data_IF_599483733194
#
_entry.id   IF_599483733194
#
_cell.length_a   1.000
_cell.length_b   1.000
_cell.length_c   1.000
_cell.angle_alpha   90.00
_cell.angle_beta   90.00
_cell.angle_gamma   90.00
#
_symmetry.space_group_name_H-M   'P 1'
#
loop_
_entity.id
_entity.type
_entity.pdbx_description
1 polymer ?
#
# COMPACT_ATOMS: atom_id res chain seq x y z
N UNK A 1 -39.93 -54.83 0.42
CA UNK A 1 -39.46 -54.30 1.70
C UNK A 1 -38.20 -54.36 1.81
N UNK A 2 -37.16 -53.79 1.73
CA UNK A 2 -36.04 -53.59 2.43
C UNK A 2 -35.40 -52.03 2.22
N UNK A 3 -35.53 -51.31 2.95
CA UNK A 3 -34.56 -49.78 2.43
C UNK A 3 -33.89 -50.07 2.44
N UNK A 4 -32.54 -48.73 1.36
CA UNK A 4 -31.51 -48.70 0.78
C UNK A 4 -31.15 -47.50 1.40
N UNK A 5 -30.06 -47.14 2.21
CA UNK A 5 -29.44 -45.94 2.63
C UNK A 5 -28.87 -45.16 1.66
N UNK A 6 -29.54 -43.56 2.00
CA UNK A 6 -28.83 -42.47 0.73
C UNK A 6 -27.54 -42.21 1.76
N UNK A 7 -26.95 -42.64 1.03
CA UNK A 7 -25.35 -41.89 1.22
C UNK A 7 -25.34 -40.36 0.78
N UNK A 8 -25.21 -39.16 1.59
CA UNK A 8 -25.55 -38.22 1.27
C UNK A 8 -24.18 -38.10 1.00
N UNK A 9 -23.88 -37.69 -0.07
CA UNK A 9 -22.41 -37.10 -0.81
C UNK A 9 -21.57 -35.85 0.35
N UNK A 10 -20.91 -36.60 1.17
CA UNK A 10 -20.03 -35.29 2.13
C UNK A 10 -19.33 -34.53 0.92
N UNK A 11 -19.90 -33.38 1.31
CA UNK A 11 -18.87 -31.86 0.16
C UNK A 11 -17.39 -32.18 1.05
N UNK A 12 -16.27 -31.71 -0.21
CA UNK A 12 -14.86 -32.39 -0.31
C UNK A 12 -14.23 -30.54 0.69
N UNK A 13 -13.30 -30.78 1.29
CA UNK A 13 -12.85 -30.28 2.53
C UNK A 13 -12.86 -28.60 1.55
N UNK A 14 -12.84 -27.45 1.71
CA UNK A 14 -12.70 -26.35 0.95
C UNK A 14 -11.13 -26.32 0.88
N UNK A 15 -10.53 -26.55 0.32
CA UNK A 15 -9.37 -26.09 -0.04
C UNK A 15 -8.76 -24.40 0.19
N UNK A 16 -8.51 -23.83 1.89
CA UNK A 16 -8.09 -23.03 2.07
C UNK A 16 -7.12 -22.65 1.42
N UNK A 17 -6.89 -21.34 0.91
CA UNK A 17 -6.10 -21.06 0.34
C UNK A 17 -4.55 -20.45 1.59
N UNK A 18 -3.67 -20.64 1.65
CA UNK A 18 -2.82 -20.44 2.82
C UNK A 18 -2.55 -18.86 3.38
N UNK A 19 -3.04 -19.20 4.48
CA UNK A 19 -3.37 -17.62 4.85
C UNK A 19 -2.02 -16.45 4.71
N UNK A 20 -2.27 -15.57 4.14
CA UNK A 20 -1.17 -14.05 4.13
C UNK A 20 -0.68 -14.05 5.65
N UNK A 21 0.63 -14.28 6.22
CA UNK A 21 1.06 -13.76 6.70
C UNK A 21 1.28 -12.45 7.29
N UNK A 22 0.85 -11.66 8.09
CA UNK A 22 0.98 -10.11 8.30
C UNK A 22 2.12 -10.23 9.32
N UNK A 23 3.35 -9.37 9.04
CA UNK A 23 4.04 -8.91 10.57
C UNK A 23 3.75 -7.45 10.58
N UNK A 24 2.67 -7.29 11.90
CA UNK A 24 2.76 -5.51 12.68
C UNK A 24 4.28 -5.70 13.35
N UNK A 25 4.81 -3.95 13.10
CA UNK A 25 5.50 -3.61 13.78
C UNK A 25 5.36 -2.51 14.57
N UNK A 26 5.10 -2.05 16.01
CA UNK A 26 5.13 -1.15 16.49
C UNK A 26 5.40 -1.44 18.23
N UNK A 27 5.82 -0.09 18.47
CA UNK A 27 6.01 -0.49 20.29
C UNK A 27 5.21 -0.28 21.33
N UNK A 28 3.89 0.10 20.72
CA UNK A 28 2.74 0.09 21.96
C UNK A 28 2.00 -1.63 22.25
N UNK A 29 2.45 -2.42 22.84
CA UNK A 29 1.69 -3.34 23.29
C UNK A 29 0.13 -3.72 22.72
N UNK A 30 -0.52 -2.76 23.59
CA UNK A 30 -1.45 -2.28 23.35
C UNK A 30 -2.20 -2.30 21.76
N UNK A 31 -1.43 -1.14 21.31
CA UNK A 31 -2.27 -1.15 19.53
C UNK A 31 -2.05 -2.44 18.99
N UNK A 32 -0.52 -2.76 19.40
CA UNK A 32 -0.01 -4.22 18.10
C UNK A 32 -1.36 -5.29 18.67
N UNK A 33 -1.97 -5.88 19.69
CA UNK A 33 -2.86 -7.06 19.85
C UNK A 33 -4.14 -6.41 19.28
N UNK A 34 -4.25 -4.86 19.36
CA UNK A 34 -5.53 -4.42 18.74
C UNK A 34 -5.33 -4.92 17.21
N UNK A 35 -4.33 -4.36 16.45
CA UNK A 35 -4.47 -4.67 15.78
C UNK A 35 -4.13 -6.35 15.08
N UNK A 36 -3.54 -6.86 15.77
CA UNK A 36 -4.08 -8.69 15.60
C UNK A 36 -5.24 -9.08 15.80
N UNK A 37 -6.15 -8.57 16.33
CA UNK A 37 -7.61 -8.73 16.91
C UNK A 37 -8.31 -8.15 15.71
N UNK A 38 -8.15 -7.12 14.94
CA UNK A 38 -8.55 -6.92 13.80
C UNK A 38 -8.38 -7.25 12.76
N UNK A 39 -7.23 -7.66 12.40
CA UNK A 39 -6.58 -8.43 10.70
C UNK A 39 -7.02 -9.93 11.24
N UNK A 40 -7.01 -10.49 12.65
CA UNK A 40 -7.05 -12.04 12.19
C UNK A 40 -8.51 -12.23 12.19
N UNK A 41 -9.49 -10.86 12.14
CA UNK A 41 -11.02 -11.63 12.08
C UNK A 41 -11.26 -12.23 10.46
N UNK A 42 -10.21 -11.78 9.91
CA UNK A 42 -10.19 -12.18 8.14
C UNK A 42 -9.45 -13.38 8.37
N UNK A 43 -10.06 -14.69 8.74
CA UNK A 43 -9.70 -16.21 8.27
C UNK A 43 -8.45 -16.46 7.46
N UNK A 44 -8.37 -15.08 6.31
CA UNK A 44 -7.09 -15.70 5.30
C UNK A 44 -5.96 -14.68 5.86
N UNK A 45 -5.90 -13.89 6.96
CA UNK A 45 -4.49 -13.24 7.66
C UNK A 45 -4.25 -14.38 8.75
N UNK A 46 -2.91 -14.66 9.06
CA UNK A 46 -2.06 -14.45 10.39
C UNK A 46 -1.45 -13.34 10.40
N UNK A 47 -1.04 -13.16 12.05
CA UNK A 47 -0.44 -12.33 12.53
C UNK A 47 0.29 -12.46 13.05
N UNK A 48 2.42 -12.12 12.79
CA UNK A 48 2.99 -12.03 13.64
C UNK A 48 3.36 -10.54 14.33
N UNK A 49 3.62 -10.38 15.34
CA UNK A 49 4.15 -9.42 16.28
C UNK A 49 5.45 -9.28 16.51
N UNK A 50 5.99 -7.71 16.02
CA UNK A 50 7.19 -7.32 16.47
C UNK A 50 7.16 -6.11 17.48
N UNK A 51 7.90 -6.02 18.29
CA UNK A 51 7.99 -4.81 19.31
C UNK A 51 8.63 -3.66 18.68
N UNK A 52 9.79 -3.69 17.79
CA UNK A 52 10.58 -2.50 17.46
C UNK A 52 11.21 -2.85 15.47
N UNK A 53 11.94 -2.68 15.27
CA UNK A 53 12.86 -2.99 13.52
C UNK A 53 13.83 -3.96 14.03
N UNK A 54 14.11 -4.47 15.50
CA UNK A 54 15.50 -5.25 15.43
C UNK A 54 14.54 -6.64 15.83
N UNK A 55 13.30 -6.55 16.50
CA UNK A 55 12.62 -7.70 16.39
C UNK A 55 12.09 -8.14 14.94
N UNK A 56 11.57 -7.25 14.42
CA UNK A 56 11.07 -7.31 12.75
C UNK A 56 12.29 -8.05 12.34
N UNK A 57 13.81 -7.53 12.07
CA UNK A 57 14.69 -8.24 11.62
C UNK A 57 14.66 -9.62 11.77
N UNK A 58 14.70 -9.85 12.78
CA UNK A 58 15.10 -10.96 13.73
C UNK A 58 13.96 -12.08 13.04
N UNK A 59 12.57 -12.02 12.89
CA UNK A 59 11.22 -12.64 12.08
C UNK A 59 12.04 -12.93 11.12
N UNK A 60 12.09 -11.66 10.17
CA UNK A 60 12.35 -11.80 8.75
C UNK A 60 13.80 -12.65 8.43
N UNK A 61 14.38 -12.85 9.03
CA UNK A 61 15.67 -14.04 8.71
C UNK A 61 14.93 -15.11 8.75
N UNK A 62 13.78 -16.06 9.57
CA UNK A 62 13.50 -16.89 9.75
C UNK A 62 12.22 -17.18 8.85
N UNK A 63 11.32 -16.20 8.36
CA UNK A 63 10.21 -16.37 7.23
C UNK A 63 9.71 -14.55 7.21
N UNK A 64 9.64 -14.73 5.71
CA UNK A 64 9.51 -13.70 5.11
C UNK A 64 7.74 -13.33 4.92
N UNK A 65 7.18 -12.27 5.46
CA UNK A 65 5.69 -12.28 5.99
C UNK A 65 5.11 -11.61 3.98
N UNK A 66 4.04 -11.68 3.72
CA UNK A 66 3.04 -11.39 2.54
C UNK A 66 3.30 -9.54 2.82
N UNK A 67 3.15 -9.39 4.18
CA UNK A 67 2.59 -8.15 4.33
C UNK A 67 3.86 -7.07 5.31
N UNK A 68 3.90 -5.97 5.76
CA UNK A 68 4.05 -5.63 6.78
C UNK A 68 3.23 -4.51 7.35
N UNK A 69 2.46 -4.43 8.38
CA UNK A 69 1.91 -3.21 8.88
C UNK A 69 3.17 -2.44 9.36
N UNK A 70 3.76 -1.06 9.14
CA UNK A 70 4.85 -0.81 9.69
C UNK A 70 4.21 0.41 10.52
N UNK A 71 4.43 0.68 12.01
CA UNK A 71 4.92 2.24 12.49
C UNK A 71 6.07 2.79 12.02
N UNK A 72 5.70 4.73 12.48
CA UNK A 72 6.97 5.37 12.51
C UNK A 72 7.56 5.58 13.47
N UNK A 73 6.57 5.53 14.49
CA UNK A 73 7.45 6.30 15.91
C UNK A 73 7.59 5.21 16.59
N UNK A 74 8.96 4.55 17.21
CA UNK A 74 9.39 4.13 17.81
C UNK A 74 10.80 3.70 17.84
N UNK A 75 10.72 3.63 19.67
CA UNK A 75 12.54 4.18 20.04
C UNK A 75 13.64 3.14 19.54
N UNK A 76 14.72 3.91 19.54
CA UNK A 76 15.66 3.62 19.12
C UNK A 76 15.93 3.61 17.27
N UNK A 77 15.20 3.05 16.73
CA UNK A 77 14.85 3.01 15.39
C UNK A 77 13.99 3.54 15.05
N UNK A 78 13.50 4.86 14.07
CA UNK A 78 12.26 4.92 13.43
C UNK A 78 11.76 4.37 12.28
N UNK A 79 10.37 4.31 12.23
CA UNK A 79 9.75 3.49 10.88
C UNK A 79 10.39 3.90 9.62
N UNK A 80 10.44 5.43 9.72
CA UNK A 80 10.96 5.76 7.94
C UNK A 80 12.60 5.02 7.81
N UNK A 81 13.44 4.63 8.88
CA UNK A 81 14.94 4.37 9.01
C UNK A 81 14.59 2.50 8.51
N UNK A 82 13.96 1.91 9.03
CA UNK A 82 13.52 0.70 9.21
C UNK A 82 13.24 0.32 7.46
N UNK A 83 11.99 1.32 7.12
CA UNK A 83 11.54 1.34 6.19
C UNK A 83 12.48 1.40 4.90
N UNK A 84 13.24 2.44 4.65
CA UNK A 84 14.31 2.78 3.58
C UNK A 84 15.40 1.41 3.78
N UNK A 85 15.78 0.77 4.90
CA UNK A 85 17.03 -0.40 5.31
C UNK A 85 16.42 -1.80 4.39
N UNK A 86 14.84 -1.36 5.07
CA UNK A 86 14.02 -3.20 4.07
C UNK A 86 13.73 -3.06 2.68
N UNK A 87 13.35 -1.59 2.40
CA UNK A 87 13.02 -1.62 0.71
C UNK A 87 14.48 -1.48 -0.24
N UNK A 88 15.68 -1.18 0.57
CA UNK A 88 16.68 -1.70 -0.26
C UNK A 88 17.45 -3.02 -0.44
N UNK A 89 17.28 -3.79 1.16
CA UNK A 89 17.81 -4.97 1.11
C UNK A 89 16.61 -6.21 0.86
N UNK A 90 15.25 -5.73 1.39
CA UNK A 90 14.53 -7.01 0.83
C UNK A 90 13.12 -5.81 0.63
N UNK A 91 13.20 -5.55 -0.90
CA UNK A 91 12.09 -4.73 -1.34
C UNK A 91 10.18 -5.78 -0.95
N UNK A 92 9.53 -5.24 -0.23
CA UNK A 92 8.28 -6.28 0.25
C UNK A 92 6.92 -5.39 0.44
N UNK A 93 6.21 -5.66 0.09
CA UNK A 93 4.98 -4.93 0.66
C UNK A 93 4.91 -4.35 2.00
N UNK A 94 4.55 -2.79 2.09
CA UNK A 94 4.54 -2.24 3.04
C UNK A 94 3.39 -1.31 3.37
N UNK A 95 2.16 -1.40 4.20
CA UNK A 95 1.22 -0.65 4.60
C UNK A 95 1.82 0.38 5.82
N UNK A 96 1.97 1.57 6.04
CA UNK A 96 2.18 2.23 7.24
C UNK A 96 1.34 2.93 8.03
N UNK A 97 1.29 2.64 9.20
CA UNK A 97 0.07 2.96 9.99
C UNK A 97 1.00 4.00 11.08
N UNK A 98 0.37 5.30 10.76
CA UNK A 98 0.91 6.47 11.73
C UNK A 98 -0.07 7.34 11.76
N UNK A 99 0.08 8.60 12.76
CA UNK A 99 -0.71 9.21 13.42
C UNK A 99 0.09 11.06 12.29
N UNK A 100 0.98 10.55 11.70
CA UNK A 100 1.77 12.30 11.37
C UNK A 100 1.65 12.31 9.75
N UNK A 101 1.10 12.78 8.93
CA UNK A 101 0.49 13.24 7.91
C UNK A 101 2.59 13.30 7.23
N UNK A 102 2.63 14.40 8.01
CA UNK A 102 3.76 14.72 7.05
C UNK A 102 4.97 13.53 6.59
N UNK A 103 5.15 12.62 7.52
CA UNK A 103 5.96 11.48 7.26
C UNK A 103 4.77 10.92 6.12
N UNK A 104 3.90 10.20 6.23
CA UNK A 104 3.20 9.78 5.11
C UNK A 104 3.60 9.96 3.71
N UNK A 105 3.78 10.88 3.47
CA UNK A 105 4.26 11.31 2.04
C UNK A 105 5.78 10.82 1.99
N UNK A 106 6.48 10.88 2.74
CA UNK A 106 7.78 10.67 2.77
C UNK A 106 7.88 9.03 2.47
N UNK A 107 7.63 7.86 3.62
CA UNK A 107 7.23 7.10 3.42
C UNK A 107 6.46 6.57 1.94
N UNK A 108 5.82 6.73 1.31
CA UNK A 108 5.05 6.62 0.34
C UNK A 108 6.79 6.59 -0.78
N UNK A 109 7.04 7.78 -0.94
CA UNK A 109 8.25 7.57 -2.00
C UNK A 109 9.22 6.71 -1.57
N UNK A 110 9.70 6.20 -0.46
CA UNK A 110 10.61 4.77 0.06
C UNK A 110 9.87 3.86 -0.27
N UNK A 111 8.74 3.62 -1.07
CA UNK A 111 8.30 2.26 -1.19
C UNK A 111 7.45 1.83 -0.68
N UNK A 112 6.82 3.00 0.50
CA UNK A 112 5.32 1.75 1.00
C UNK A 112 4.20 2.21 0.17
N UNK A 113 3.65 0.85 -0.07
CA UNK A 113 2.52 1.08 -0.89
C UNK A 113 1.19 2.00 -0.53
N UNK A 114 0.70 1.92 0.75
CA UNK A 114 -0.03 2.75 1.76
C UNK A 114 0.22 3.45 2.88
N UNK A 115 -0.64 4.63 3.38
CA UNK A 115 -0.33 4.93 4.67
C UNK A 115 -1.76 5.08 4.86
N UNK A 116 -1.98 4.75 6.08
CA UNK A 116 -3.53 4.51 6.90
C UNK A 116 -2.78 5.95 8.37
N UNK A 117 -3.98 6.51 8.20
CA UNK A 117 -4.25 6.97 9.37
C UNK A 117 -4.36 6.49 11.00
N UNK A 118 -3.28 6.30 11.99
CA UNK A 118 -3.94 5.96 13.25
C UNK A 118 -5.16 5.77 14.03
N UNK A 119 -6.33 5.02 14.38
CA UNK A 119 -7.28 5.44 14.24
C UNK A 119 -7.77 5.84 15.92
N UNK A 120 -8.86 6.67 15.82
CA UNK A 120 -9.68 7.11 17.72
C UNK A 120 -9.76 5.84 18.41
N UNK A 121 -9.54 4.89 18.95
CA UNK A 121 -9.64 3.80 19.91
C UNK A 121 -10.91 4.10 20.54
N UNK A 122 -11.63 5.46 20.83
CA UNK A 122 -12.90 5.66 21.68
C UNK A 122 -14.19 5.99 20.68
N UNK A 123 -13.92 6.00 19.59
CA UNK A 123 -15.10 6.17 18.55
C UNK A 123 -15.14 4.88 17.13
N UNK A 124 -15.92 3.96 18.21
CA UNK A 124 -16.58 2.96 17.81
C UNK A 124 -16.93 2.78 16.47
N UNK A 125 -17.94 3.87 15.85
CA UNK A 125 -18.50 3.97 14.53
C UNK A 125 -17.39 4.10 13.39
N UNK A 126 -15.81 5.10 14.01
CA UNK A 126 -15.09 5.26 12.68
C UNK A 126 -14.14 4.42 12.86
N UNK A 127 -14.27 3.74 13.72
CA UNK A 127 -13.17 2.29 14.34
C UNK A 127 -13.57 0.80 13.50
N UNK A 128 -14.75 0.91 12.62
CA UNK A 128 -15.46 -0.49 11.71
C UNK A 128 -14.95 0.28 10.86
N UNK A 129 -15.51 1.46 10.08
CA UNK A 129 -14.42 1.93 9.04
C UNK A 129 -13.16 1.87 8.68
N UNK A 130 -12.09 2.30 9.94
CA UNK A 130 -10.94 2.03 9.62
C UNK A 130 -10.23 0.84 9.53
N UNK A 131 -11.57 -0.35 10.44
CA UNK A 131 -10.71 -1.65 10.21
C UNK A 131 -10.78 -2.42 9.02
N UNK A 132 -12.26 -2.21 8.13
CA UNK A 132 -12.37 -2.25 6.57
C UNK A 132 -11.43 -1.88 6.01
N UNK A 133 -11.13 -0.78 5.79
CA UNK A 133 -9.94 0.34 5.57
C UNK A 133 -8.32 -0.57 5.53
N UNK A 134 -8.10 -0.92 6.77
CA UNK A 134 -6.95 -1.44 7.15
C UNK A 134 -7.02 -2.78 6.39
N UNK A 135 -8.00 -3.82 6.50
CA UNK A 135 -8.27 -5.30 6.26
C UNK A 135 -7.66 -4.91 4.37
N UNK A 136 -8.53 -3.74 3.35
CA UNK A 136 -8.72 -3.80 2.27
C UNK A 136 -7.00 -3.60 2.17
N UNK A 137 -6.35 -2.38 2.61
CA UNK A 137 -4.78 -2.28 2.57
C UNK A 137 -3.81 -3.21 2.17
N UNK A 138 -4.21 -3.94 3.31
CA UNK A 138 -3.10 -5.02 3.48
C UNK A 138 -3.63 -6.57 2.41
N UNK A 139 -5.61 -6.21 2.23
CA UNK A 139 -5.42 -6.83 1.18
C UNK A 139 -4.85 -7.12 -0.26
N UNK A 140 -5.09 -5.76 -0.39
CA UNK A 140 -4.16 -4.89 -2.03
C UNK A 140 -2.76 -5.30 -1.86
N UNK A 141 -2.24 -5.06 -0.80
CA UNK A 141 -0.31 -5.02 -0.67
C UNK A 141 -0.22 -6.21 -0.92
N UNK A 142 -0.90 -7.48 -0.26
CA UNK A 142 -0.55 -8.77 -0.48
C UNK A 142 -0.73 -8.92 -2.06
N UNK A 143 -1.61 -8.25 -2.72
CA UNK A 143 -1.28 -8.84 -4.09
C UNK A 143 -0.97 -8.09 -4.74
N UNK A 144 0.02 -7.10 -4.59
CA UNK A 144 1.14 -6.25 -5.33
C UNK A 144 2.21 -7.46 -5.24
N UNK A 145 2.67 -8.19 -4.71
CA UNK A 145 3.14 -9.35 -4.14
C UNK A 145 4.47 -8.85 -4.02
N UNK A 146 5.72 -9.27 -4.11
CA UNK A 146 6.80 -8.56 -3.82
C UNK A 146 7.50 -7.45 -5.25
N UNK A 147 7.41 -6.56 -4.58
CA UNK A 147 8.16 -5.49 -5.32
C UNK A 147 9.54 -5.90 -6.12
N UNK A 148 9.90 -5.10 -7.27
CA UNK A 148 11.01 -5.59 -8.25
C UNK A 148 11.95 -4.44 -7.65
N UNK A 149 12.94 -5.15 -7.24
CA UNK A 149 14.38 -4.77 -6.89
C UNK A 149 14.88 -3.38 -7.43
N UNK A 150 14.85 -2.20 -6.65
CA UNK A 150 14.80 -0.68 -7.48
C UNK A 150 16.16 -1.30 -7.51
N UNK A 151 16.81 -1.29 -9.31
CA UNK A 151 18.46 -1.50 -9.41
C UNK A 151 18.66 0.49 -9.30
N UNK A 152 19.38 0.65 -8.21
CA UNK A 152 20.00 2.09 -8.33
C UNK A 152 20.63 2.11 -9.81
N UNK A 153 21.06 1.07 -10.45
CA UNK A 153 21.74 1.39 -11.28
C UNK A 153 20.79 2.13 -12.83
N UNK A 154 19.41 1.93 -12.72
CA UNK A 154 18.90 2.83 -14.15
C UNK A 154 18.53 3.96 -14.03
N UNK A 155 19.42 4.71 -13.27
CA UNK A 155 19.48 6.45 -13.43
C UNK A 155 19.75 6.81 -14.59
N UNK A 156 20.21 5.64 -15.95
CA UNK A 156 20.39 6.26 -16.69
C UNK A 156 19.99 4.96 -17.82
N UNK A 157 18.46 4.82 -17.85
CA UNK A 157 17.92 4.38 -19.00
C UNK A 157 17.94 5.39 -20.18
N UNK A 158 19.11 5.32 -20.50
CA UNK A 158 18.84 5.89 -22.36
C UNK A 158 17.74 5.39 -23.27
N UNK A 159 17.04 6.13 -23.67
CA UNK A 159 15.39 5.90 -24.48
C UNK A 159 15.43 4.54 -25.04
N UNK A 160 14.82 3.90 -24.72
CA UNK A 160 14.15 2.76 -25.41
C UNK A 160 13.83 3.29 -26.53
N UNK A 161 14.04 3.45 -27.72
CA UNK A 161 13.24 3.53 -28.95
C UNK A 161 12.09 2.38 -29.58
N UNK A 162 10.73 3.10 -28.41
CA UNK A 162 10.02 2.28 -28.57
C UNK A 162 9.24 3.04 -30.09
N UNK A 163 8.25 2.12 -30.85
CA UNK A 163 7.86 2.39 -32.07
C UNK A 163 7.07 4.39 -32.02
N UNK A 164 6.99 4.75 -30.82
CA UNK A 164 6.77 6.12 -30.71
C UNK A 164 6.96 6.99 -31.87
N UNK A 165 8.09 6.77 -32.11
CA UNK A 165 9.54 7.72 -33.44
C UNK A 165 8.56 8.05 -34.38
N UNK A 166 7.72 7.25 -34.73
CA UNK A 166 6.77 7.35 -36.00
C UNK A 166 5.07 8.18 -35.72
N UNK A 167 4.95 8.28 -34.93
CA UNK A 167 3.58 8.72 -34.35
C UNK A 167 3.73 10.50 -34.25
N UNK A 168 3.28 11.39 -35.16
CA UNK A 168 3.71 12.75 -34.77
C UNK A 168 3.02 12.98 -33.39
N UNK A 169 3.70 13.67 -32.53
CA UNK A 169 4.11 13.98 -31.15
C UNK A 169 2.69 14.80 -31.34
N UNK A 170 1.23 14.53 -30.54
CA UNK A 170 0.16 15.42 -31.00
C UNK A 170 0.64 16.76 -30.17
N UNK A 171 1.71 18.02 -31.26
CA UNK A 171 1.72 19.02 -30.75
C UNK A 171 0.60 19.79 -29.58
N UNK A 172 0.58 19.42 -28.61
CA UNK A 172 -0.48 20.00 -27.86
C UNK A 172 0.09 21.68 -27.74
N UNK A 173 1.03 22.43 -28.26
CA UNK A 173 1.53 23.32 -29.32
C UNK A 173 0.21 24.26 -29.88
N UNK A 174 -0.26 25.08 -29.25
CA UNK A 174 -1.37 26.30 -29.84
C UNK A 174 -2.62 25.95 -30.61
N UNK A 175 -3.18 25.29 -29.28
CA UNK A 175 -4.68 25.73 -29.62
C UNK A 175 -5.10 26.63 -27.95
N UNK A 176 -5.12 27.80 -27.91
CA UNK A 176 -5.65 28.34 -27.42
C UNK A 176 -7.17 28.64 -27.12
N UNK A 177 -7.17 27.12 -27.39
CA UNK A 177 -9.07 27.01 -27.19
C UNK A 177 -9.25 26.22 -25.83
N UNK A 178 -10.03 26.89 -24.85
CA UNK A 178 -11.31 26.98 -23.87
C UNK A 178 -10.75 25.46 -23.45
N UNK A 179 -11.44 25.70 -21.95
CA UNK A 179 -11.48 24.87 -20.65
C UNK A 179 -12.60 23.90 -20.55
N UNK A 180 -12.71 23.00 -22.05
CA UNK A 180 -14.10 22.48 -22.44
C UNK A 180 -13.59 20.58 -21.64
N UNK A 181 -12.03 20.25 -21.82
CA UNK A 181 -11.49 18.97 -21.84
C UNK A 181 -10.70 19.09 -20.63
N UNK A 182 -11.34 18.10 -19.63
CA UNK A 182 -10.25 17.54 -18.16
C UNK A 182 -10.20 16.28 -18.60
N UNK A 183 -9.45 15.60 -17.91
CA UNK A 183 -8.66 14.37 -17.10
C UNK A 183 -9.34 14.02 -16.02
N UNK A 184 -9.95 13.02 -15.40
CA UNK A 184 -10.72 12.59 -14.31
C UNK A 184 -9.21 11.21 -14.50
N UNK A 185 -8.76 10.94 -13.01
CA UNK A 185 -8.61 10.45 -12.38
C UNK A 185 -8.38 9.80 -10.99
N UNK A 186 -8.94 8.26 -11.17
CA UNK A 186 -9.56 7.85 -9.44
C UNK A 186 -8.30 6.58 -9.14
N UNK A 187 -7.70 6.84 -7.98
CA UNK A 187 -6.90 6.07 -7.59
C UNK A 187 -6.75 5.67 -6.32
N UNK A 188 -6.85 4.58 -5.43
CA UNK A 188 -6.48 3.93 -4.24
C UNK A 188 -5.18 3.61 -3.53
N UNK A 189 -4.99 2.02 -3.39
CA UNK A 189 -4.10 1.93 -2.75
C UNK A 189 -2.80 1.67 -4.09
N UNK A 190 -1.08 2.40 -3.45
CA UNK A 190 -0.46 2.31 -4.47
C UNK A 190 -0.51 3.60 -5.17
N UNK A 191 -1.50 4.64 -5.61
CA UNK A 191 -2.38 5.43 -6.23
C UNK A 191 -1.33 6.79 -6.59
N UNK A 192 -0.25 6.87 -4.88
CA UNK A 192 0.69 8.39 -4.40
C UNK A 192 1.70 7.96 -5.40
N UNK A 193 2.03 6.52 -5.61
CA UNK A 193 3.29 6.32 -6.44
C UNK A 193 2.88 6.34 -8.04
N UNK A 194 1.40 5.67 -8.45
CA UNK A 194 0.70 6.09 -9.73
C UNK A 194 1.09 7.72 -9.95
N UNK A 195 0.14 8.11 -9.58
CA UNK A 195 0.03 9.61 -9.63
C UNK A 195 1.40 10.59 -10.03
N UNK A 196 2.76 10.36 -9.19
CA UNK A 196 4.04 10.80 -9.51
C UNK A 196 4.46 10.29 -11.01
N UNK A 197 4.57 9.24 -11.57
CA UNK A 197 4.72 8.28 -12.92
C UNK A 197 4.08 9.17 -14.05
N UNK A 198 2.46 8.99 -13.42
CA UNK A 198 1.28 9.96 -14.52
C UNK A 198 2.09 11.16 -14.48
N UNK A 199 2.15 12.24 -13.99
CA UNK A 199 2.28 13.83 -13.89
C UNK A 199 3.34 13.96 -14.34
N UNK A 200 4.75 13.12 -14.03
CA UNK A 200 6.12 13.56 -14.58
C UNK A 200 6.13 12.92 -16.30
N UNK A 201 4.73 12.22 -16.94
CA UNK A 201 5.16 12.02 -18.34
C UNK A 201 4.17 13.67 -18.94
N UNK A 202 3.12 14.21 -18.41
CA UNK A 202 2.33 15.11 -19.06
C UNK A 202 3.29 16.42 -19.15
N UNK A 203 2.93 17.14 -20.24
CA UNK A 203 3.34 18.01 -21.10
C UNK A 203 2.51 19.39 -20.33
N UNK A 204 3.07 20.34 -20.75
CA UNK A 204 3.15 21.77 -19.78
C UNK A 204 1.67 21.99 -20.32
N UNK A 205 1.26 21.85 -21.57
CA UNK A 205 -0.04 22.09 -22.52
C UNK A 205 -0.80 21.21 -21.72
N UNK A 206 -1.23 20.10 -21.10
CA UNK A 206 -2.38 18.97 -20.96
C UNK A 206 -3.61 20.06 -20.16
N UNK A 207 -4.30 19.28 -21.21
CA UNK A 207 -6.02 19.54 -20.27
C UNK A 207 -5.95 19.49 -18.67
N UNK A 208 -6.82 20.52 -18.03
CA UNK A 208 -6.81 20.28 -16.50
C UNK A 208 -6.90 18.91 -16.18
N UNK A 209 -6.49 18.82 -14.81
CA UNK A 209 -6.75 17.55 -14.21
C UNK A 209 -7.29 17.84 -13.05
N UNK A 210 -8.55 16.66 -12.80
CA UNK A 210 -8.71 16.41 -11.48
C UNK A 210 -8.41 14.71 -11.48
N UNK A 211 -7.62 14.64 -9.90
CA UNK A 211 -7.47 13.64 -9.18
C UNK A 211 -8.36 12.95 -7.91
N UNK A 212 -8.77 11.82 -7.72
CA UNK A 212 -9.57 11.63 -6.84
C UNK A 212 -8.41 10.69 -5.92
N UNK A 213 -8.29 10.40 -4.54
CA UNK A 213 -7.19 9.80 -4.43
C UNK A 213 -7.62 9.52 -3.12
N UNK A 214 -7.94 8.32 -2.71
CA UNK A 214 -8.57 7.83 -1.37
C UNK A 214 -7.30 7.75 -0.26
N UNK A 215 -7.23 8.97 0.41
CA UNK A 215 -6.36 9.78 1.63
C UNK A 215 -6.86 9.70 2.02
N UNK A 216 -6.53 10.45 3.56
CA UNK A 216 -7.04 11.28 4.59
C UNK A 216 -6.68 12.46 4.58
N UNK A 217 -7.87 13.55 4.64
CA UNK A 217 -7.66 14.82 4.67
C UNK A 217 -6.45 15.47 5.21
N UNK A 218 -5.92 15.31 6.17
CA UNK A 218 -4.65 15.85 6.15
C UNK A 218 -3.38 15.41 5.58
N UNK A 219 -3.70 14.63 4.93
CA UNK A 219 -2.63 13.88 4.11
C UNK A 219 -2.94 13.99 2.68
N UNK A 220 -3.76 14.63 2.41
CA UNK A 220 -4.31 15.13 0.78
C UNK A 220 -3.40 16.48 0.46
N UNK A 221 -3.80 17.35 1.57
CA UNK A 221 -2.79 18.52 1.79
C UNK A 221 -1.59 18.51 1.35
N UNK A 222 -0.96 17.73 1.93
CA UNK A 222 0.47 18.00 1.86
C UNK A 222 0.93 17.24 0.46
N UNK A 223 0.42 16.09 0.58
CA UNK A 223 0.78 15.18 -0.84
C UNK A 223 0.29 16.17 -2.16
N UNK A 224 -0.46 17.15 -2.30
CA UNK A 224 -0.92 18.06 -3.38
C UNK A 224 0.74 19.25 -3.62
N UNK A 225 0.76 19.70 -2.27
CA UNK A 225 1.75 20.51 -2.53
C UNK A 225 2.71 20.67 -2.84
N UNK A 226 3.32 18.75 -2.83
CA UNK A 226 4.45 18.19 -3.06
C UNK A 226 4.81 17.49 -4.71
N UNK A 227 3.73 17.98 -5.04
CA UNK A 227 3.46 16.79 -6.87
C UNK A 227 4.20 18.20 -7.47
#
# INVERSE_FOLDING_TARGET
MALRDRHSPQSPPSQQSPAIEVMVVDDSAVFRQRLKSIIESDPHFRVVLAADPYEAVAILSKSVPGVIVLDVEMPRMDGLTFLRKLMRQHPMPVVLCTAQAERAVTALEMGAIEVIAKPNWQDASRLSEWSQNLLESIRNAARAGRLPMRDDRTASSDPRHTADVILPRISYAQRGGTSERIIAVGVSTGGVQAIQQLLAGFPVGCPGIVIVQHMPADFTSAFAQRL
#
